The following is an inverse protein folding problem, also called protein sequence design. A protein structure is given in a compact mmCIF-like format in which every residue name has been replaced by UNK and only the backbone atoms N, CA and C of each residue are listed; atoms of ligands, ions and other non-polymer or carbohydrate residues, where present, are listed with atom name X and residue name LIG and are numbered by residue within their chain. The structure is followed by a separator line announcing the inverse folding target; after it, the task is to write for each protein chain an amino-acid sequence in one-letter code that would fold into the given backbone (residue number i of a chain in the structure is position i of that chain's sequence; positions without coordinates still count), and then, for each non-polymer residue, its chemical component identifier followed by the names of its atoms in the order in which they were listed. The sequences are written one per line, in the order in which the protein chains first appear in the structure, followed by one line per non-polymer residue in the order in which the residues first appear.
data_IF_724909447429
#
_entry.id   IF_724909447429
#
_cell.length_a   1.000
_cell.length_b   1.000
_cell.length_c   1.000
_cell.angle_alpha   90.00
_cell.angle_beta   90.00
_cell.angle_gamma   90.00
#
_symmetry.space_group_name_H-M   'P 1'
#
loop_
_entity.id
_entity.type
_entity.pdbx_description
1 polymer ?
#
# COMPACT_ATOMS: atom_id res chain seq x y z
N UNK A 1 -27.94 -12.06 4.04
CA UNK A 1 -27.60 -11.65 2.72
C UNK A 1 -27.28 -10.59 3.48
N UNK A 2 -25.99 -10.38 2.84
CA UNK A 2 -25.28 -9.01 2.90
C UNK A 2 -25.39 -7.80 2.24
N UNK A 3 -25.71 -6.35 3.05
CA UNK A 3 -26.20 -5.18 2.20
C UNK A 3 -25.38 -4.99 0.99
N UNK A 4 -26.04 -5.27 -0.26
CA UNK A 4 -26.18 -4.87 -1.53
C UNK A 4 -25.11 -3.18 -1.50
N UNK A 5 -23.99 -3.16 -1.65
CA UNK A 5 -23.12 -1.39 -2.00
C UNK A 5 -23.09 -1.27 -3.78
N UNK A 6 -22.74 -0.29 -3.87
CA UNK A 6 -22.10 0.55 -4.89
C UNK A 6 -20.77 -0.23 -4.95
N UNK A 7 -20.73 -0.32 -6.34
CA UNK A 7 -19.39 -1.06 -6.66
C UNK A 7 -18.27 0.27 -6.37
N UNK A 8 -17.62 -0.15 -5.54
CA UNK A 8 -16.55 0.73 -5.49
C UNK A 8 -15.11 0.63 -7.00
N UNK A 9 -14.38 1.80 -6.80
CA UNK A 9 -13.73 1.95 -8.42
C UNK A 9 -13.68 2.78 -9.32
N UNK A 10 -13.10 3.18 -9.81
CA UNK A 10 -12.48 4.06 -10.80
C UNK A 10 -13.02 3.21 -11.99
N UNK A 11 -13.71 4.41 -12.43
CA UNK A 11 -14.72 4.45 -13.85
C UNK A 11 -14.55 4.48 -15.25
N UNK A 12 -13.87 5.62 -15.47
CA UNK A 12 -13.09 5.18 -16.11
C UNK A 12 -11.55 5.63 -16.25
N UNK A 13 -11.07 4.26 -16.05
CA UNK A 13 -9.15 4.06 -16.54
C UNK A 13 -9.03 4.83 -17.32
N UNK A 14 -7.36 5.76 -16.40
CA UNK A 14 -6.99 6.27 -17.31
C UNK A 14 -7.14 7.72 -18.10
N UNK A 15 -8.41 8.15 -17.14
CA UNK A 15 -9.56 9.26 -17.72
C UNK A 15 -8.94 10.71 -18.48
N UNK A 16 -7.75 11.05 -18.09
CA UNK A 16 -6.89 11.98 -18.81
C UNK A 16 -6.60 11.78 -20.07
N UNK A 17 -5.64 10.61 -20.00
CA UNK A 17 -5.38 10.23 -21.44
C UNK A 17 -6.21 10.31 -22.35
N UNK A 18 -7.67 9.20 -22.24
CA UNK A 18 -8.99 9.11 -23.42
C UNK A 18 -9.47 10.36 -23.28
N UNK A 19 -9.55 11.62 -22.32
CA UNK A 19 -9.59 12.92 -22.75
C UNK A 19 -9.13 13.59 -23.74
N UNK A 20 -7.69 13.61 -23.75
CA UNK A 20 -6.76 14.23 -24.54
C UNK A 20 -6.72 13.43 -25.54
N UNK A 21 -6.89 12.38 -25.62
CA UNK A 21 -7.38 11.14 -27.15
C UNK A 21 -8.21 11.59 -27.59
N UNK A 22 -9.71 11.99 -27.35
CA UNK A 22 -10.65 12.51 -27.60
C UNK A 22 -10.49 14.15 -28.66
N UNK A 23 -10.06 15.23 -27.89
CA UNK A 23 -9.39 15.87 -27.77
C UNK A 23 -8.94 16.27 -29.21
N UNK A 24 -8.04 15.77 -29.30
CA UNK A 24 -6.89 15.14 -30.83
C UNK A 24 -7.49 15.52 -31.92
N UNK A 25 -8.99 15.24 -32.03
CA UNK A 25 -10.07 14.76 -33.58
C UNK A 25 -10.40 16.19 -33.40
N UNK A 26 -11.11 17.15 -32.36
CA UNK A 26 -11.52 17.77 -32.22
C UNK A 26 -11.41 19.17 -31.97
N UNK A 27 -12.08 20.48 -32.15
CA UNK A 27 -11.41 21.79 -32.16
C UNK A 27 -11.22 22.09 -30.34
N UNK A 28 -10.54 23.11 -30.84
CA UNK A 28 -9.81 23.52 -28.92
C UNK A 28 -11.60 24.12 -28.45
N UNK A 29 -12.18 24.51 -29.01
CA UNK A 29 -13.34 24.97 -28.38
C UNK A 29 -14.86 24.12 -28.85
N UNK A 30 -14.63 22.97 -29.03
CA UNK A 30 -15.60 21.77 -29.21
C UNK A 30 -16.56 21.72 -28.18
N UNK A 31 -17.41 22.29 -28.26
CA UNK A 31 -19.00 21.94 -27.13
C UNK A 31 -19.17 21.01 -26.90
N UNK A 32 -19.64 20.92 -25.66
CA UNK A 32 -20.18 19.46 -24.57
C UNK A 32 -20.85 18.46 -25.48
N UNK A 33 -21.37 18.82 -26.15
CA UNK A 33 -22.24 17.62 -27.36
C UNK A 33 -21.52 17.00 -28.04
N UNK A 34 -20.36 17.59 -28.68
CA UNK A 34 -19.16 17.18 -29.65
C UNK A 34 -18.30 16.54 -29.11
N UNK A 35 -17.81 16.66 -28.27
CA UNK A 35 -16.82 16.23 -26.92
C UNK A 35 -17.72 14.53 -26.64
N UNK A 36 -18.69 14.45 -26.04
CA UNK A 36 -19.02 13.56 -25.63
C UNK A 36 -19.58 12.50 -26.64
N UNK A 37 -19.89 13.25 -28.00
CA UNK A 37 -20.07 12.27 -29.56
C UNK A 37 -19.08 11.58 -29.53
N UNK A 38 -17.94 12.39 -29.88
CA UNK A 38 -16.77 11.76 -29.41
C UNK A 38 -16.08 10.84 -28.36
N UNK A 39 -16.23 11.20 -27.21
CA UNK A 39 -15.49 10.04 -26.47
C UNK A 39 -16.75 8.85 -26.25
N UNK A 40 -18.20 8.92 -26.85
CA UNK A 40 -19.11 7.54 -26.98
C UNK A 40 -18.26 6.73 -28.15
N UNK A 41 -18.14 7.32 -29.60
CA UNK A 41 -17.51 7.21 -30.39
C UNK A 41 -16.01 6.16 -30.29
N UNK A 42 -15.11 6.84 -29.34
CA UNK A 42 -13.70 6.47 -28.85
C UNK A 42 -13.44 5.30 -28.38
N UNK A 43 -14.48 5.60 -27.11
CA UNK A 43 -14.03 4.84 -25.68
C UNK A 43 -15.53 3.88 -25.34
N UNK A 44 -16.80 3.72 -26.32
CA UNK A 44 -17.60 3.33 -25.91
C UNK A 44 -17.98 1.90 -24.65
N UNK A 45 -17.05 1.22 -24.42
CA UNK A 45 -16.54 0.97 -23.32
C UNK A 45 -16.81 1.08 -21.86
N UNK A 46 -15.79 2.61 -21.59
CA UNK A 46 -15.77 3.27 -20.43
C UNK A 46 -17.39 3.84 -20.61
N UNK A 47 -18.34 4.60 -21.84
CA UNK A 47 -19.53 4.86 -21.56
C UNK A 47 -20.74 4.09 -20.83
N UNK A 48 -20.22 2.45 -21.31
CA UNK A 48 -21.26 1.78 -20.98
C UNK A 48 -20.65 1.55 -19.65
N UNK A 49 -19.76 1.26 -18.92
CA UNK A 49 -19.74 1.48 -17.55
C UNK A 49 -19.98 2.56 -16.69
N UNK A 50 -19.62 3.65 -17.17
CA UNK A 50 -20.60 5.09 -17.08
C UNK A 50 -22.11 4.67 -16.31
N UNK A 51 -22.50 4.62 -17.69
CA UNK A 51 -23.93 3.89 -17.42
C UNK A 51 -24.04 3.16 -16.45
N UNK A 52 -23.94 2.06 -16.91
CA UNK A 52 -23.85 0.99 -15.78
C UNK A 52 -23.89 1.27 -14.14
N UNK A 53 -22.79 1.84 -13.91
CA UNK A 53 -22.65 2.40 -12.45
C UNK A 53 -24.07 3.19 -12.43
N UNK A 54 -24.62 4.38 -12.94
CA UNK A 54 -25.49 5.31 -12.71
C UNK A 54 -26.67 4.36 -12.31
N UNK A 55 -26.80 4.09 -13.10
CA UNK A 55 -28.04 2.85 -13.04
C UNK A 55 -27.93 1.74 -11.71
N UNK A 56 -27.06 1.47 -11.05
CA UNK A 56 -26.50 0.89 -10.10
C UNK A 56 -26.80 1.61 -9.23
N UNK A 57 -26.56 2.92 -9.19
CA UNK A 57 -26.73 4.27 -7.99
C UNK A 57 -28.18 4.52 -8.31
N UNK A 58 -29.41 4.46 -9.59
CA UNK A 58 -30.09 4.72 -9.39
C UNK A 58 -31.35 3.64 -8.74
N UNK A 59 -30.86 2.55 -8.74
CA UNK A 59 -31.47 1.15 -7.79
C UNK A 59 -31.10 1.53 -6.36
N UNK A 60 -29.82 2.11 -6.19
CA UNK A 60 -29.79 1.98 -4.68
C UNK A 60 -30.19 3.42 -3.77
N UNK A 61 -30.29 4.42 -4.46
CA UNK A 61 -30.59 5.69 -3.59
C UNK A 61 -32.42 5.65 -3.39
N UNK A 62 -33.04 5.18 -4.87
CA UNK A 62 -34.43 5.01 -4.03
C UNK A 62 -34.71 4.00 -2.72
N UNK A 63 -33.47 3.70 -2.05
CA UNK A 63 -33.69 2.72 -0.95
C UNK A 63 -33.26 3.38 0.05
N UNK A 64 -32.56 4.12 0.23
CA UNK A 64 -31.63 4.96 0.93
C UNK A 64 -30.79 5.43 0.90
N UNK A 65 -30.47 6.55 1.62
CA UNK A 65 -29.85 8.59 1.55
C UNK A 65 -28.36 8.05 0.91
N UNK A 66 -28.75 7.75 -0.36
CA UNK A 66 -27.10 8.02 -0.88
C UNK A 66 -26.24 9.84 -1.12
N UNK A 67 -25.71 9.89 -1.56
CA UNK A 67 -25.20 11.19 -2.42
C UNK A 67 -25.37 11.11 -3.49
N UNK A 68 -25.84 12.26 -4.12
CA UNK A 68 -26.00 12.42 -5.12
C UNK A 68 -24.82 12.58 -6.44
N UNK A 69 -25.48 11.44 -7.39
CA UNK A 69 -24.25 11.32 -8.41
C UNK A 69 -24.73 11.81 -10.19
N UNK A 70 -23.22 12.74 -10.39
CA UNK A 70 -23.36 13.08 -11.64
C UNK A 70 -24.08 12.17 -12.60
N UNK A 71 -25.21 12.46 -13.55
CA UNK A 71 -25.93 11.49 -14.31
C UNK A 71 -24.33 11.41 -15.52
N UNK A 72 -24.33 10.22 -16.30
CA UNK A 72 -23.15 10.07 -17.16
C UNK A 72 -22.94 11.03 -18.30
N UNK A 73 -23.38 11.95 -18.59
CA UNK A 73 -22.86 12.98 -19.35
C UNK A 73 -22.38 14.02 -18.45
N UNK A 74 -22.92 15.10 -17.61
CA UNK A 74 -22.23 15.41 -16.75
C UNK A 74 -21.29 14.90 -15.96
N UNK A 75 -20.86 13.51 -15.59
CA UNK A 75 -19.89 12.70 -15.17
C UNK A 75 -18.43 12.65 -16.01
N UNK A 76 -18.61 12.72 -17.33
CA UNK A 76 -17.58 12.57 -18.34
C UNK A 76 -17.07 13.93 -18.53
N UNK A 77 -18.45 15.00 -18.66
CA UNK A 77 -17.71 16.38 -18.95
C UNK A 77 -16.90 16.55 -17.06
N UNK A 78 -17.29 16.44 -16.85
CA UNK A 78 -16.52 16.82 -15.02
C UNK A 78 -15.33 15.66 -14.93
N UNK A 79 -14.98 14.70 -15.47
CA UNK A 79 -13.52 14.19 -15.62
C UNK A 79 -12.68 14.79 -17.04
N UNK A 80 -13.61 15.44 -17.90
CA UNK A 80 -13.09 16.36 -18.99
C UNK A 80 -12.54 17.55 -18.84
N UNK A 81 -12.73 18.27 -17.62
CA UNK A 81 -12.90 19.58 -17.14
C UNK A 81 -11.60 20.24 -17.27
N UNK A 82 -10.47 19.52 -16.59
CA UNK A 82 -8.96 19.65 -16.44
C UNK A 82 -8.05 20.13 -17.91
N UNK A 83 -8.26 18.97 -18.81
CA UNK A 83 -7.50 19.05 -19.90
C UNK A 83 -8.37 19.63 -20.82
N UNK A 84 -9.98 19.95 -20.80
CA UNK A 84 -10.71 20.74 -21.86
C UNK A 84 -10.13 22.29 -21.59
N UNK A 85 -10.01 22.67 -20.35
CA UNK A 85 -9.39 23.58 -19.98
C UNK A 85 -8.08 24.24 -20.13
N UNK A 86 -6.90 23.32 -19.87
CA UNK A 86 -5.80 23.56 -20.41
C UNK A 86 -5.68 23.76 -21.86
N UNK A 87 -6.17 23.05 -22.91
CA UNK A 87 -6.39 22.72 -23.90
C UNK A 87 -6.86 24.09 -24.97
N UNK A 88 -7.93 24.62 -24.34
CA UNK A 88 -8.45 25.92 -24.46
C UNK A 88 -7.13 26.97 -24.35
N UNK A 89 -6.72 27.30 -23.18
CA UNK A 89 -5.49 27.75 -22.99
C UNK A 89 -4.29 28.21 -23.83
N UNK A 90 -4.73 27.17 -24.75
CA UNK A 90 -3.36 26.64 -25.77
C UNK A 90 -2.64 25.61 -25.47
N UNK A 91 -2.09 25.00 -24.21
CA UNK A 91 -1.28 23.46 -24.12
C UNK A 91 -1.80 22.79 -25.24
N UNK A 92 -0.24 22.20 -25.63
CA UNK A 92 -0.29 21.25 -26.46
C UNK A 92 -0.32 19.82 -26.17
N UNK A 93 -1.99 19.46 -26.43
CA UNK A 93 -2.57 17.84 -26.60
C UNK A 93 -1.71 16.63 -26.67
N UNK A 94 -1.07 17.04 -27.44
CA UNK A 94 0.00 15.77 -27.71
C UNK A 94 1.49 15.89 -26.83
N UNK A 95 1.60 16.91 -26.48
CA UNK A 95 2.75 17.09 -25.40
C UNK A 95 2.14 16.34 -24.00
N UNK A 96 0.79 17.34 -23.80
CA UNK A 96 0.39 16.25 -22.56
C UNK A 96 0.10 14.54 -22.47
N UNK A 97 -0.59 14.28 -23.85
CA UNK A 97 -0.42 12.89 -24.19
C UNK A 97 1.09 12.14 -23.61
N UNK A 98 1.74 12.83 -24.46
CA UNK A 98 3.10 11.94 -23.90
C UNK A 98 4.09 12.26 -22.46
N UNK A 99 3.18 13.00 -22.20
CA UNK A 99 3.72 13.39 -20.16
C UNK A 99 2.71 12.18 -19.67
N UNK A 100 1.32 12.14 -19.67
CA UNK A 100 0.53 10.91 -19.37
C UNK A 100 0.95 9.82 -20.06
N UNK A 101 1.59 9.23 -21.11
CA UNK A 101 2.10 7.48 -21.14
C UNK A 101 3.66 7.72 -21.03
N UNK A 102 4.18 8.96 -20.16
CA UNK A 102 5.83 8.80 -20.25
C UNK A 102 5.63 7.94 -18.94
N UNK A 103 6.75 6.55 -18.35
CA UNK A 103 7.00 5.97 -17.51
C UNK A 103 6.44 6.98 -16.62
N UNK A 104 6.12 6.51 -15.50
CA UNK A 104 6.06 7.02 -14.17
C UNK A 104 7.61 6.58 -13.55
N UNK A 105 8.17 7.92 -12.89
CA UNK A 105 9.78 7.60 -12.82
C UNK A 105 9.47 6.79 -11.67
N UNK A 106 10.17 5.29 -11.92
CA UNK A 106 10.50 5.07 -10.36
C UNK A 106 10.90 5.63 -9.30
N UNK A 107 11.18 6.37 -9.47
CA UNK A 107 11.86 6.92 -7.52
C UNK A 107 11.91 8.98 -9.04
N UNK A 108 11.80 9.47 -7.43
CA UNK A 108 12.52 10.92 -7.86
C UNK A 108 13.54 11.61 -6.68
N UNK A 109 14.38 12.27 -7.90
CA UNK A 109 15.79 12.50 -7.22
C UNK A 109 15.36 14.18 -6.08
N UNK A 110 15.35 13.82 -5.15
CA UNK A 110 14.46 14.66 -3.68
C UNK A 110 14.80 13.91 -2.51
N UNK A 111 14.64 14.84 -1.92
CA UNK A 111 14.36 14.42 0.11
C UNK A 111 12.97 14.64 0.70
N UNK A 112 12.24 13.17 1.03
CA UNK A 112 11.12 13.22 1.35
C UNK A 112 10.68 14.06 2.49
N UNK A 113 9.63 14.80 2.69
CA UNK A 113 9.38 16.06 3.34
C UNK A 113 8.95 15.12 4.77
N UNK A 114 8.57 13.85 5.28
CA UNK A 114 8.56 13.37 6.70
C UNK A 114 9.82 12.17 6.25
N UNK A 115 10.80 12.89 6.15
CA UNK A 115 12.14 12.15 6.45
C UNK A 115 12.88 11.12 7.56
N UNK A 116 12.38 12.06 8.72
CA UNK A 116 12.94 11.73 10.50
C UNK A 116 11.87 10.63 10.35
N UNK A 117 10.32 10.68 10.14
CA UNK A 117 9.59 9.70 11.15
C UNK A 117 9.69 8.53 10.12
N UNK A 118 10.35 8.62 8.91
CA UNK A 118 10.01 7.52 8.18
C UNK A 118 11.30 7.30 8.73
N UNK A 119 12.60 7.62 8.65
CA UNK A 119 13.96 6.86 9.40
C UNK A 119 13.23 6.22 10.85
N UNK A 120 13.15 6.88 11.52
CA UNK A 120 12.64 6.30 12.75
C UNK A 120 11.33 4.72 12.64
N UNK A 121 11.09 4.70 11.38
CA UNK A 121 10.53 3.60 11.10
C UNK A 121 11.45 2.32 10.74
N UNK A 122 12.15 2.71 9.97
CA UNK A 122 13.09 2.11 8.97
C UNK A 122 14.57 1.42 10.57
N UNK A 123 14.16 1.97 11.51
CA UNK A 123 15.38 1.67 12.74
C UNK A 123 14.48 0.95 13.51
N UNK A 124 12.93 0.34 13.20
CA UNK A 124 12.32 -0.17 14.52
C UNK A 124 12.37 -1.09 14.67
N UNK A 125 13.63 -1.90 14.86
CA UNK A 125 13.85 -3.17 15.37
C UNK A 125 12.61 -4.31 15.86
N UNK A 126 11.54 -3.53 16.22
CA UNK A 126 10.40 -4.25 16.92
C UNK A 126 9.56 -5.10 16.00
N UNK A 127 9.63 -4.31 14.97
CA UNK A 127 9.09 -4.52 13.84
C UNK A 127 9.75 -4.44 12.38
N UNK A 128 9.95 -5.39 11.73
CA UNK A 128 10.24 -6.05 10.35
C UNK A 128 9.08 -5.40 9.26
N UNK A 129 7.70 -5.84 9.39
CA UNK A 129 6.65 -4.74 8.48
C UNK A 129 6.67 -3.54 8.57
N UNK A 130 7.07 -2.62 9.87
CA UNK A 130 7.46 -1.08 9.74
C UNK A 130 8.90 -0.86 9.29
N UNK A 131 9.33 -1.65 8.78
CA UNK A 131 10.97 -1.30 8.52
C UNK A 131 10.62 -1.49 6.83
N UNK A 132 10.04 -2.19 6.42
CA UNK A 132 9.89 -2.61 5.04
C UNK A 132 8.92 -1.37 4.71
N UNK A 133 7.71 -0.97 5.32
CA UNK A 133 7.01 -0.07 4.77
C UNK A 133 7.24 1.20 4.59
N UNK A 134 8.30 1.36 5.44
CA UNK A 134 9.67 2.62 5.33
C UNK A 134 10.64 2.42 4.23
N UNK A 135 10.91 1.30 3.62
CA UNK A 135 11.56 1.05 2.63
C UNK A 135 10.80 1.39 1.74
N UNK A 136 9.60 0.53 1.41
CA UNK A 136 8.88 1.23 0.15
C UNK A 136 8.13 2.60 0.48
N UNK A 137 8.44 3.64 0.86
CA UNK A 137 8.22 4.85 1.18
C UNK A 137 9.38 5.66 0.94
N UNK A 138 10.15 5.65 1.52
CA UNK A 138 11.66 6.04 1.36
C UNK A 138 12.12 5.65 -0.11
N UNK A 139 12.01 4.67 -0.61
CA UNK A 139 12.33 3.94 -1.96
C UNK A 139 11.70 4.33 -3.07
N UNK A 140 10.58 5.72 -2.86
CA UNK A 140 10.56 6.33 -3.91
C UNK A 140 11.00 8.13 -4.10
N UNK A 141 12.28 8.63 -3.22
CA UNK A 141 13.18 9.07 -3.06
C UNK A 141 14.85 8.53 -3.51
N UNK A 142 14.94 9.21 -4.03
CA UNK A 142 16.96 8.77 -4.19
C UNK A 142 17.32 10.04 -3.89
N UNK A 143 18.09 9.78 -3.06
CA UNK A 143 18.96 10.94 -1.87
C UNK A 143 19.98 10.20 -1.42
N UNK A 144 21.22 10.85 -1.17
CA UNK A 144 22.16 10.19 -0.51
C UNK A 144 22.01 9.67 1.17
N UNK A 145 20.86 10.10 1.66
CA UNK A 145 20.39 9.66 3.29
C UNK A 145 19.85 8.12 3.07
N UNK A 146 18.44 8.25 2.07
CA UNK A 146 18.00 7.08 1.27
C UNK A 146 19.39 5.90 0.88
N UNK A 147 20.24 6.10 -0.08
CA UNK A 147 20.90 5.21 -0.51
C UNK A 147 21.66 4.79 0.67
N UNK A 148 22.46 5.52 1.76
CA UNK A 148 23.56 5.34 2.23
C UNK A 148 22.21 4.27 3.38
N UNK A 149 20.99 4.86 3.93
CA UNK A 149 20.82 3.99 4.86
C UNK A 149 20.31 2.33 4.27
N UNK A 150 19.95 2.66 3.14
CA UNK A 150 19.77 0.67 2.26
C UNK A 150 20.58 0.14 1.77
N UNK A 151 22.46 0.52 1.80
CA UNK A 151 23.15 -0.09 2.02
C UNK A 151 23.55 -0.39 3.14
N UNK A 152 22.96 0.41 4.36
CA UNK A 152 23.19 -0.59 5.88
C UNK A 152 22.30 -1.57 5.77
N UNK A 153 21.10 -1.25 5.73
CA UNK A 153 19.90 -2.10 6.01
C UNK A 153 20.54 -3.60 5.25
N UNK A 154 19.94 -3.35 4.17
CA UNK A 154 20.97 -4.65 3.48
C UNK A 154 21.44 -5.39 3.64
N UNK A 155 23.43 -4.95 4.33
CA UNK A 155 24.06 -5.20 5.14
C UNK A 155 23.58 -6.02 6.75
N UNK A 156 22.96 -5.25 7.52
CA UNK A 156 23.15 -5.89 8.74
C UNK A 156 21.41 -6.23 9.28
N UNK A 157 20.53 -5.68 9.02
CA UNK A 157 19.18 -5.73 9.37
C UNK A 157 19.56 -7.90 9.60
N UNK A 158 18.51 -8.50 10.44
CA UNK A 158 18.75 -9.54 10.85
C UNK A 158 17.57 -10.34 10.34
N UNK A 159 16.33 -9.78 9.41
CA UNK A 159 15.36 -9.93 8.23
C UNK A 159 15.68 -10.13 7.00
N UNK A 160 16.03 -11.22 6.88
CA UNK A 160 15.71 -11.40 4.93
C UNK A 160 15.25 -10.22 4.08
N UNK A 161 13.91 -10.77 4.61
CA UNK A 161 12.69 -9.95 3.38
C UNK A 161 13.11 -8.19 3.73
N UNK A 162 13.67 -7.71 4.46
CA UNK A 162 13.89 -6.66 5.00
C UNK A 162 15.31 -6.51 3.88
N UNK A 163 16.32 -7.09 4.45
CA UNK A 163 17.58 -7.08 3.62
C UNK A 163 17.23 -6.84 2.15
N UNK A 164 16.33 -7.90 1.25
CA UNK A 164 15.80 -8.18 0.08
C UNK A 164 15.10 -6.96 -0.62
N UNK A 165 14.10 -6.16 0.20
CA UNK A 165 13.31 -5.09 -0.07
C UNK A 165 14.42 -3.97 -0.19
N UNK A 166 15.42 -3.68 0.88
CA UNK A 166 16.34 -3.09 0.39
C UNK A 166 17.25 -2.50 -0.73
N UNK A 167 17.73 -4.02 -1.10
CA UNK A 167 18.47 -4.42 -2.18
C UNK A 167 17.81 -4.24 -3.73
N UNK A 168 16.47 -4.46 -3.70
CA UNK A 168 15.53 -4.58 -4.89
C UNK A 168 15.38 -2.58 -5.04
N UNK A 169 15.26 -2.20 -3.89
CA UNK A 169 15.45 -0.51 -4.08
C UNK A 169 16.97 0.36 -4.36
N UNK A 170 17.70 -0.28 -4.15
CA UNK A 170 19.25 0.13 -4.49
C UNK A 170 19.41 -0.10 -5.78
N UNK A 171 18.86 -1.57 -6.92
CA UNK A 171 18.47 -1.93 -8.15
C UNK A 171 18.00 -0.95 -9.10
N UNK A 172 17.12 -0.51 -8.32
CA UNK A 172 16.02 0.53 -8.94
C UNK A 172 16.95 1.82 -8.95
N UNK A 173 17.68 2.66 -8.42
CA UNK A 173 18.40 3.22 -8.16
C UNK A 173 19.95 3.21 -8.97
N UNK A 174 19.79 2.66 -9.66
CA UNK A 174 21.14 1.96 -10.59
C UNK A 174 22.36 1.45 -9.89
N UNK A 175 22.49 0.87 -9.03
CA UNK A 175 23.53 0.34 -8.21
C UNK A 175 23.25 -1.31 -8.72
N UNK A 176 24.49 -1.41 -9.60
CA UNK A 176 24.72 -3.23 -9.75
C UNK A 176 25.41 -3.60 -8.45
N UNK A 177 24.89 -4.20 -8.05
CA UNK A 177 25.38 -4.83 -6.66
C UNK A 177 24.49 -6.28 -6.25
N UNK A 178 25.82 -7.41 -6.09
CA UNK A 178 25.28 -8.97 -5.61
C UNK A 178 23.59 -9.08 -4.72
N UNK A 179 22.71 -9.55 -4.40
CA UNK A 179 22.06 -10.02 -3.32
C UNK A 179 22.57 -10.20 -2.23
N UNK A 180 22.20 -9.74 -0.98
CA UNK A 180 22.79 -9.68 0.25
C UNK A 180 22.83 -11.40 0.41
N UNK A 181 23.70 -11.54 1.26
CA UNK A 181 24.02 -13.19 1.50
C UNK A 181 22.90 -13.06 3.30
N UNK A 182 22.25 -14.81 3.31
CA UNK A 182 20.85 -14.50 3.66
C UNK A 182 21.80 -14.45 5.63
N UNK A 183 21.06 -13.58 6.29
CA UNK A 183 21.24 -13.74 7.48
C UNK A 183 21.29 -15.48 8.34
N UNK A 184 22.21 -15.37 9.60
CA UNK A 184 22.17 -15.93 10.18
C UNK A 184 20.15 -16.52 10.54
N UNK A 185 19.72 -18.00 11.15
CA UNK A 185 19.02 -18.62 11.66
C UNK A 185 18.59 -17.50 13.18
N UNK A 186 17.76 -17.24 13.10
CA UNK A 186 17.93 -16.41 14.57
C UNK A 186 17.50 -17.71 16.02
N UNK A 187 17.96 -17.59 16.83
CA UNK A 187 17.83 -19.01 18.31
C UNK A 187 17.63 -17.88 18.99
N UNK A 188 16.57 -18.27 19.83
CA UNK A 188 16.06 -17.16 21.12
C UNK A 188 16.45 -18.54 22.25
N UNK A 189 17.81 -18.10 23.05
CA UNK A 189 17.90 -19.63 23.81
C UNK A 189 17.35 -19.34 25.18
N UNK A 190 16.98 -18.81 25.42
CA UNK A 190 16.13 -18.17 26.53
C UNK A 190 14.53 -17.79 26.12
N UNK A 191 13.88 -18.56 25.30
CA UNK A 191 12.59 -18.43 24.88
C UNK A 191 11.84 -18.92 25.99
N UNK A 192 11.70 -20.16 26.63
CA UNK A 192 11.11 -20.79 27.55
C UNK A 192 10.88 -19.52 28.47
N UNK A 193 11.91 -18.89 29.91
CA UNK A 193 12.17 -18.25 30.66
C UNK A 193 11.40 -17.08 30.07
N UNK A 194 11.26 -16.39 28.93
CA UNK A 194 10.79 -15.00 28.67
C UNK A 194 9.38 -15.50 28.43
N UNK A 195 8.65 -16.78 27.64
CA UNK A 195 7.41 -16.95 28.00
C UNK A 195 6.70 -17.69 29.29
N UNK A 196 7.46 -18.36 30.40
CA UNK A 196 7.42 -17.96 31.85
C UNK A 196 6.90 -16.79 32.24
N UNK A 197 7.49 -15.69 32.03
CA UNK A 197 7.80 -14.22 32.71
C UNK A 197 6.29 -13.92 31.80
N UNK A 198 6.32 -14.09 30.57
CA UNK A 198 4.50 -13.47 30.21
C UNK A 198 3.75 -14.21 30.87
N UNK A 199 4.05 -15.28 31.12
CA UNK A 199 2.67 -16.10 31.60
C UNK A 199 2.54 -15.62 33.32
N UNK A 200 3.36 -15.37 34.06
CA UNK A 200 3.72 -15.04 35.32
C UNK A 200 3.07 -13.59 35.80
N UNK A 201 2.90 -12.45 34.61
CA UNK A 201 2.59 -11.12 34.41
C UNK A 201 1.11 -11.26 34.20
N UNK A 202 0.50 -12.82 33.57
CA UNK A 202 -0.87 -12.55 33.34
C UNK A 202 -1.63 -13.00 34.81
N UNK A 203 -2.35 -12.89 35.28
CA UNK A 203 -3.20 -13.43 36.10
C UNK A 203 -3.76 -14.85 35.66
N UNK A 204 -4.48 -15.44 36.77
CA UNK A 204 -4.51 -17.10 36.80
C UNK A 204 -6.17 -16.88 34.94
N UNK A 205 -5.66 -17.75 34.33
CA UNK A 205 -6.65 -18.45 33.09
C UNK A 205 -6.75 -16.92 32.20
N UNK A 206 -5.53 -17.22 31.58
CA UNK A 206 -5.50 -15.95 30.65
C UNK A 206 -6.12 -16.60 28.83
N UNK A 207 -6.75 -15.60 28.00
CA UNK A 207 -6.51 -16.07 26.54
C UNK A 207 -5.30 -16.25 26.14
N UNK A 208 -5.46 -16.70 24.67
CA UNK A 208 -4.14 -16.57 23.76
C UNK A 208 -3.84 -15.23 22.88
N UNK A 209 -5.21 -14.89 22.72
CA UNK A 209 -4.61 -12.67 22.54
C UNK A 209 -4.15 -12.23 23.82
N UNK A 210 -4.38 -12.59 24.94
CA UNK A 210 -3.74 -11.90 25.84
C UNK A 210 -2.15 -12.00 25.83
N UNK A 211 -1.79 -13.61 25.71
CA UNK A 211 -1.01 -13.70 26.18
C UNK A 211 -0.36 -13.63 25.22
N UNK A 212 -0.48 -13.50 23.42
CA UNK A 212 0.36 -12.78 22.36
C UNK A 212 0.58 -10.77 22.70
N UNK A 213 -0.86 -10.46 23.12
CA UNK A 213 -0.76 -9.11 23.44
C UNK A 213 0.50 -8.86 24.33
N UNK A 214 0.72 -9.71 25.62
CA UNK A 214 1.44 -9.42 26.64
C UNK A 214 2.69 -9.52 26.20
N UNK A 215 3.25 -11.15 25.53
CA UNK A 215 4.36 -11.49 24.78
C UNK A 215 4.81 -10.11 24.08
N UNK A 216 4.01 -9.17 22.81
CA UNK A 216 4.48 -8.37 21.74
C UNK A 216 5.08 -6.78 22.94
N UNK A 217 4.47 -6.96 23.93
CA UNK A 217 4.79 -5.80 24.60
C UNK A 217 5.62 -5.85 25.61
N UNK A 218 6.08 -7.36 26.26
CA UNK A 218 7.26 -7.44 26.94
C UNK A 218 8.45 -7.99 26.08
N UNK A 219 8.60 -8.50 25.43
CA UNK A 219 9.52 -9.03 24.24
C UNK A 219 9.21 -8.73 22.66
N UNK A 220 9.36 -7.38 22.83
CA UNK A 220 9.02 -6.96 21.53
C UNK A 220 10.13 -7.35 20.22
N UNK A 221 10.90 -7.76 20.58
CA UNK A 221 11.93 -7.74 19.61
C UNK A 221 12.03 -9.41 19.10
N UNK A 222 11.79 -10.63 20.16
CA UNK A 222 11.80 -11.69 20.12
C UNK A 222 10.32 -12.21 19.39
N UNK A 223 9.37 -11.42 19.89
CA UNK A 223 7.97 -11.41 19.21
C UNK A 223 8.17 -11.12 17.80
N UNK A 224 8.60 -10.28 17.26
CA UNK A 224 9.07 -9.70 15.91
C UNK A 224 9.85 -10.95 14.98
N UNK A 225 10.65 -11.36 15.73
CA UNK A 225 11.58 -12.12 15.01
C UNK A 225 11.27 -13.75 14.78
N UNK A 226 10.04 -14.31 15.84
CA UNK A 226 9.34 -15.48 15.88
C UNK A 226 8.39 -15.38 14.90
N UNK A 227 7.84 -14.31 14.78
CA UNK A 227 6.62 -14.06 13.79
C UNK A 227 7.04 -13.87 12.43
N UNK A 228 8.23 -13.46 12.18
CA UNK A 228 9.21 -13.47 10.90
C UNK A 228 9.16 -14.82 10.58
N UNK A 229 10.14 -15.31 11.68
CA UNK A 229 10.28 -17.13 11.34
C UNK A 229 9.03 -17.80 11.03
N UNK A 230 7.82 -18.18 11.56
CA UNK A 230 6.88 -18.75 12.12
C UNK A 230 5.95 -18.54 10.53
N UNK A 231 5.89 -17.05 10.23
CA UNK A 231 4.90 -16.20 9.27
C UNK A 231 3.73 -16.55 9.67
N UNK A 232 2.58 -17.87 8.73
CA UNK A 232 1.77 -18.37 8.49
C UNK A 232 0.99 -19.08 9.89
N UNK A 233 2.07 -19.67 10.27
CA UNK A 233 2.26 -20.86 11.86
C UNK A 233 2.53 -20.35 13.00
N UNK A 234 3.08 -18.69 12.94
CA UNK A 234 2.85 -18.44 14.05
C UNK A 234 2.11 -18.10 15.29
N UNK A 235 0.70 -18.09 15.15
CA UNK A 235 -0.63 -18.52 16.11
C UNK A 235 -0.42 -20.02 16.47
N UNK A 236 -0.22 -20.76 15.44
CA UNK A 236 -0.16 -22.16 15.97
C UNK A 236 0.96 -22.81 16.74
N UNK A 237 2.49 -22.24 16.22
CA UNK A 237 3.66 -22.36 17.21
C UNK A 237 3.35 -21.61 18.89
N UNK A 238 2.97 -20.32 18.63
CA UNK A 238 2.79 -19.84 19.93
C UNK A 238 1.93 -20.43 20.76
N UNK A 239 1.01 -21.19 20.31
CA UNK A 239 -0.83 -21.63 21.44
C UNK A 239 -0.06 -23.03 21.43
N UNK A 240 1.27 -24.06 20.89
CA UNK A 240 2.24 -24.98 21.09
C UNK A 240 2.62 -24.99 22.85
N UNK A 241 3.84 -23.47 22.73
CA UNK A 241 4.46 -23.05 23.28
C UNK A 241 3.38 -23.24 25.03
N UNK A 242 2.56 -21.86 24.70
CA UNK A 242 1.65 -22.23 25.82
C UNK A 242 1.64 -22.63 26.62
N UNK A 243 1.01 -24.20 25.90
CA UNK A 243 0.22 -25.16 26.26
C UNK A 243 1.51 -26.09 27.21
N UNK A 244 3.06 -25.73 26.77
CA UNK A 244 3.57 -26.25 27.48
C UNK A 244 4.44 -25.59 28.63
N UNK A 245 3.51 -24.28 29.60
CA UNK A 245 3.95 -23.80 30.57
C UNK A 245 2.99 -24.74 31.64
N UNK A 246 3.77 -24.23 32.76
CA UNK A 246 2.91 -24.80 34.05
C UNK A 246 1.53 -24.00 34.23
N UNK A 247 0.35 -24.97 34.45
CA UNK A 247 -0.64 -24.45 34.86
C UNK A 247 -0.24 -24.05 35.92
N UNK A 248 -0.42 -23.18 36.69
CA UNK A 248 -1.02 -22.43 37.96
C UNK A 248 -1.85 -23.19 38.84
N UNK A 249 -1.15 -24.80 39.03
CA UNK A 249 -1.69 -25.84 39.88
C UNK A 249 -1.02 -26.73 40.72
N UNK A 250 0.53 -26.40 40.67
CA UNK A 250 1.63 -26.72 41.70
C UNK A 250 2.97 -26.51 42.16
N UNK A 251 2.18 -25.45 43.06
CA UNK A 251 2.97 -25.11 44.41
C UNK A 251 1.89 -25.36 45.05
N UNK A 252 1.80 -26.65 46.06
CA UNK A 252 1.08 -26.24 47.47
C UNK A 252 2.87 -26.36 48.13
#
# INVERSE_FOLDING_TARGET
MGKKRLTKGVIIEDKDKKVAEVLLDLDRNASDDEFILGFKKKFPQDWQRVEARYAEYESLVKKRNIPPMARPFQYVLNAARIIRSRYQHGEDLQEILKKLNAPKPAFIEAEPADQEALFKKLNDVHSYEKRIDAIKKLGKYKCPAVEAAFLEIMKIDPVNDVREAAHARLKIFGYDINSPRKAPAYVDKDLHEKLLEVANSLHEDFSYERFESKFRTIFPLEFDMHKYQKKGEFKNWLTVQIRQLPRHHEYE
#
